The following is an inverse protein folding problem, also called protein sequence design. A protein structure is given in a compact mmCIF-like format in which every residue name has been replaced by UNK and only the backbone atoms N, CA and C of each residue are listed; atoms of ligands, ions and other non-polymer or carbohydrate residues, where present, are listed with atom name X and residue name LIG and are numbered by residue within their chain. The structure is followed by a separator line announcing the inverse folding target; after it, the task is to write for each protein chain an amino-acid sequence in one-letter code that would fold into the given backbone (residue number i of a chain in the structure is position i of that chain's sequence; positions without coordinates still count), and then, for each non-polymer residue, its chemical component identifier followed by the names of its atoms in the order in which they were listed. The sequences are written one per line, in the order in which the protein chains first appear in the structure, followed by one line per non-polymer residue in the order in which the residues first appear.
data_IF_446872206207
#
_entry.id   IF_446872206207
#
_cell.length_a   1.000
_cell.length_b   1.000
_cell.length_c   1.000
_cell.angle_alpha   90.00
_cell.angle_beta   90.00
_cell.angle_gamma   90.00
#
_symmetry.space_group_name_H-M   'P 1'
#
loop_
_entity.id
_entity.type
_entity.pdbx_description
1 polymer ?
#
# COMPACT_ATOMS: atom_id res chain seq x y z
N UNK A 1 34.18 -10.57 17.45
CA UNK A 1 32.96 -9.56 17.76
C UNK A 1 32.12 -10.26 17.93
N UNK A 2 31.12 -10.04 19.18
CA UNK A 2 29.77 -10.99 19.30
C UNK A 2 28.86 -9.98 18.69
N UNK A 3 28.62 -10.21 17.20
CA UNK A 3 27.27 -9.97 17.09
C UNK A 3 26.04 -10.28 17.48
N UNK A 4 25.36 -10.07 18.11
CA UNK A 4 23.90 -9.94 19.17
C UNK A 4 23.22 -9.29 18.57
N UNK A 5 22.23 -10.68 17.63
CA UNK A 5 21.20 -11.10 17.08
C UNK A 5 19.82 -9.80 17.73
N UNK A 6 19.21 -9.02 16.75
CA UNK A 6 18.39 -8.22 16.55
C UNK A 6 16.93 -8.80 17.57
N UNK A 7 16.81 -8.38 18.81
CA UNK A 7 15.34 -8.76 19.71
C UNK A 7 15.12 -7.47 20.27
N UNK A 8 13.61 -7.06 20.35
CA UNK A 8 12.76 -6.03 21.25
C UNK A 8 11.68 -7.14 21.64
N UNK A 9 11.11 -6.49 22.63
CA UNK A 9 9.91 -6.35 23.68
C UNK A 9 9.17 -4.77 23.36
N UNK A 10 7.95 -5.20 22.80
CA UNK A 10 6.48 -4.41 22.90
C UNK A 10 5.93 -3.91 23.77
N UNK A 11 4.82 -2.85 24.05
CA UNK A 11 4.27 -2.82 24.84
C UNK A 11 2.50 -2.01 24.04
N UNK A 12 1.81 -2.49 24.18
CA UNK A 12 0.69 -1.70 23.88
C UNK A 12 -0.53 -1.38 24.87
N UNK A 13 -0.74 0.19 25.56
CA UNK A 13 -1.71 0.22 26.52
C UNK A 13 -2.59 1.25 26.07
N UNK A 14 -3.92 0.82 26.34
CA UNK A 14 -4.82 1.92 25.79
C UNK A 14 -6.18 1.06 26.48
N UNK A 15 -7.11 1.69 27.31
CA UNK A 15 -8.00 2.00 28.15
C UNK A 15 -7.95 0.62 29.15
N UNK A 16 -8.74 -0.55 28.65
CA UNK A 16 -8.19 -1.72 29.65
C UNK A 16 -7.31 -2.66 28.70
N UNK A 17 -6.79 -2.71 28.21
CA UNK A 17 -6.03 -3.18 27.00
C UNK A 17 -4.47 -2.99 27.60
N UNK A 18 -3.23 -4.19 28.16
CA UNK A 18 -2.89 -4.28 28.18
C UNK A 18 -1.86 -5.46 27.49
N UNK A 19 -1.00 -4.97 26.93
CA UNK A 19 -0.24 -6.25 25.80
C UNK A 19 1.02 -5.97 25.39
N UNK A 20 1.46 -6.92 25.40
CA UNK A 20 2.97 -7.53 25.04
C UNK A 20 3.14 -8.23 23.48
N UNK A 21 4.42 -7.72 22.99
CA UNK A 21 5.01 -8.06 21.81
C UNK A 21 6.57 -8.11 21.88
N UNK A 22 7.34 -9.66 21.44
CA UNK A 22 8.04 -9.68 21.78
C UNK A 22 8.86 -10.33 20.25
N UNK A 23 9.43 -9.85 19.66
CA UNK A 23 10.35 -10.14 18.59
C UNK A 23 12.19 -10.35 18.68
N UNK A 24 12.20 -11.99 18.08
CA UNK A 24 13.90 -12.04 17.90
C UNK A 24 14.04 -12.45 16.73
N UNK A 25 15.55 -12.50 16.20
CA UNK A 25 16.42 -13.34 15.26
C UNK A 25 16.39 -14.31 15.85
N UNK A 26 16.88 -15.64 15.60
CA UNK A 26 17.28 -16.54 15.87
C UNK A 26 18.34 -17.26 15.05
N UNK A 27 19.36 -18.12 15.58
CA UNK A 27 20.33 -18.67 14.71
C UNK A 27 20.07 -19.97 15.10
N UNK A 28 19.96 -20.82 13.30
CA UNK A 28 19.72 -22.10 13.33
C UNK A 28 20.50 -22.85 12.55
N UNK A 29 21.64 -23.46 12.55
CA UNK A 29 22.50 -23.78 11.49
C UNK A 29 23.09 -23.61 10.24
N UNK A 30 23.33 -21.89 11.32
CA UNK A 30 23.81 -21.29 10.23
C UNK A 30 22.75 -20.21 9.28
N UNK A 31 21.62 -20.62 9.29
CA UNK A 31 20.60 -19.77 9.31
C UNK A 31 20.18 -19.04 10.28
N UNK A 32 19.09 -18.76 10.18
CA UNK A 32 18.56 -17.51 10.96
C UNK A 32 16.66 -17.55 11.15
N UNK A 33 15.76 -17.64 11.91
CA UNK A 33 14.83 -17.73 12.26
C UNK A 33 14.45 -16.63 12.87
N UNK A 34 13.14 -15.91 12.20
CA UNK A 34 12.32 -14.49 12.92
C UNK A 34 11.33 -15.08 13.98
N UNK A 35 11.22 -15.35 15.30
CA UNK A 35 10.41 -15.64 16.32
C UNK A 35 9.71 -14.44 17.16
N UNK A 36 8.32 -15.16 17.11
CA UNK A 36 7.88 -13.42 18.18
C UNK A 36 6.57 -14.40 19.13
N UNK A 37 6.70 -13.78 20.38
CA UNK A 37 6.06 -13.47 21.15
C UNK A 37 4.65 -12.84 21.51
N UNK A 38 3.71 -12.88 21.45
CA UNK A 38 2.41 -11.90 21.85
C UNK A 38 1.28 -12.19 23.35
N UNK A 39 0.73 -11.85 23.88
CA UNK A 39 -0.47 -11.49 24.01
C UNK A 39 -0.79 -10.38 25.78
N UNK A 40 -1.38 -10.49 26.27
CA UNK A 40 -1.96 -9.67 27.42
C UNK A 40 -0.32 -10.07 28.77
N UNK A 41 -0.22 -8.28 28.96
CA UNK A 41 1.08 -8.70 30.19
C UNK A 41 0.77 -9.48 31.32
N UNK A 42 1.72 -9.83 31.37
CA UNK A 42 1.71 -10.87 33.26
C UNK A 42 0.77 -12.42 32.65
N UNK A 43 0.38 -12.91 31.44
CA UNK A 43 -0.29 -14.08 30.33
C UNK A 43 0.64 -14.84 30.03
N UNK A 44 0.52 -15.85 30.04
CA UNK A 44 1.10 -16.89 28.68
C UNK A 44 0.95 -16.49 27.66
N UNK A 45 2.20 -16.42 26.80
CA UNK A 45 2.29 -15.58 25.56
C UNK A 45 2.59 -16.88 24.80
N UNK A 46 1.36 -15.89 23.15
CA UNK A 46 1.09 -16.92 22.15
C UNK A 46 2.47 -16.67 21.48
N UNK A 47 3.36 -17.78 20.70
CA UNK A 47 4.14 -18.04 19.91
C UNK A 47 4.11 -18.52 18.37
N UNK A 48 4.83 -17.96 17.77
CA UNK A 48 5.14 -18.09 16.55
C UNK A 48 6.36 -18.01 16.18
N UNK A 49 6.68 -18.04 14.54
CA UNK A 49 8.06 -17.79 13.13
C UNK A 49 7.22 -16.76 12.34
N UNK A 50 8.36 -16.09 11.98
CA UNK A 50 7.96 -15.44 10.29
C UNK A 50 7.98 -16.37 9.16
N UNK A 51 9.42 -16.82 9.62
CA UNK A 51 9.91 -17.65 8.57
C UNK A 51 9.56 -18.84 8.08
N UNK A 52 9.00 -19.21 7.79
CA UNK A 52 8.81 -20.72 7.00
C UNK A 52 9.83 -21.94 7.44
N UNK A 53 11.01 -21.45 6.46
CA UNK A 53 12.25 -22.09 6.43
C UNK A 53 13.24 -21.22 6.95
N UNK A 54 14.70 -21.85 8.07
CA UNK A 54 15.08 -20.53 8.29
C UNK A 54 16.17 -19.98 6.66
N UNK A 55 16.57 -18.55 7.42
CA UNK A 55 16.48 -17.58 5.89
C UNK A 55 18.45 -17.22 6.03
N UNK A 56 18.72 -16.53 5.66
CA UNK A 56 19.98 -15.49 5.78
C UNK A 56 20.06 -14.69 6.29
N UNK A 57 20.93 -14.23 7.41
CA UNK A 57 20.52 -12.80 8.22
C UNK A 57 20.81 -11.75 8.02
N UNK A 58 20.56 -11.07 6.36
CA UNK A 58 20.15 -9.87 5.86
C UNK A 58 18.45 -10.50 5.69
N UNK A 59 17.95 -11.28 5.35
CA UNK A 59 16.79 -11.38 4.96
C UNK A 59 15.76 -11.66 6.28
N UNK A 60 16.67 -12.81 7.32
CA UNK A 60 15.81 -12.79 8.42
C UNK A 60 15.74 -10.79 9.63
N UNK A 61 16.80 -9.97 9.13
CA UNK A 61 16.77 -8.67 9.32
C UNK A 61 15.64 -8.17 8.89
N UNK A 62 15.29 -8.12 7.17
CA UNK A 62 14.84 -7.32 6.92
C UNK A 62 13.15 -7.77 7.29
N UNK A 63 13.00 -9.33 7.55
CA UNK A 63 11.72 -9.91 8.03
C UNK A 63 11.36 -9.25 9.49
N UNK A 64 11.95 -9.23 10.29
CA UNK A 64 12.16 -9.02 11.57
C UNK A 64 12.01 -7.45 11.58
N UNK A 65 12.60 -6.39 10.86
CA UNK A 65 12.47 -4.85 10.97
C UNK A 65 11.11 -4.73 10.36
N UNK A 66 10.57 -5.29 9.39
CA UNK A 66 8.70 -4.98 8.77
C UNK A 66 7.72 -5.69 9.84
N UNK A 67 8.32 -6.71 10.40
CA UNK A 67 7.40 -7.04 11.88
C UNK A 67 7.00 -6.05 13.11
N UNK A 68 8.89 -5.69 13.32
CA UNK A 68 8.38 -4.47 14.54
C UNK A 68 7.67 -2.88 13.62
N UNK A 69 7.99 -2.97 12.79
CA UNK A 69 7.36 -1.59 12.14
C UNK A 69 5.60 -1.70 11.87
N UNK A 70 5.41 -3.18 11.92
CA UNK A 70 3.91 -3.12 11.91
C UNK A 70 3.29 -3.51 12.86
N UNK A 71 4.36 -3.60 14.28
CA UNK A 71 3.23 -3.25 15.68
C UNK A 71 3.51 -2.00 16.36
N UNK A 72 4.58 -1.34 15.80
CA UNK A 72 4.73 0.42 16.49
C UNK A 72 3.61 1.11 15.49
N UNK A 73 3.42 0.96 14.18
CA UNK A 73 2.13 1.11 13.20
C UNK A 73 1.46 1.38 14.13
N UNK A 74 0.77 0.25 14.97
CA UNK A 74 -0.49 0.27 15.82
C UNK A 74 0.08 0.26 17.10
N UNK A 75 0.14 1.15 17.51
CA UNK A 75 0.41 1.93 18.82
C UNK A 75 1.22 1.36 19.61
N UNK A 76 2.07 0.36 19.42
CA UNK A 76 3.36 -0.34 20.28
C UNK A 76 4.29 0.28 20.76
N UNK A 77 4.25 0.16 21.82
CA UNK A 77 5.95 1.16 22.22
C UNK A 77 6.95 0.37 22.48
N UNK A 78 7.97 0.40 22.78
CA UNK A 78 9.38 -0.15 23.20
C UNK A 78 9.07 -0.30 24.91
N UNK A 79 9.31 -1.50 25.21
CA UNK A 79 9.30 -1.68 26.56
C UNK A 79 10.54 -1.41 27.64
N UNK A 80 10.62 -0.77 28.35
CA UNK A 80 11.52 -0.93 28.87
C UNK A 80 13.23 -0.57 28.72
N UNK A 81 14.37 -0.06 29.40
CA UNK A 81 15.26 0.30 29.28
C UNK A 81 15.95 -1.44 29.13
N UNK A 82 16.13 -2.16 28.07
CA UNK A 82 16.55 -3.07 27.09
C UNK A 82 18.25 -2.75 27.01
N UNK A 83 19.54 -2.71 27.58
CA UNK A 83 20.63 -2.47 27.30
C UNK A 83 20.84 -3.43 25.63
N UNK A 84 21.26 -3.01 25.33
CA UNK A 84 22.14 -3.25 23.75
C UNK A 84 21.15 -4.05 22.36
N UNK A 85 20.37 -2.94 21.73
CA UNK A 85 20.16 -2.73 20.62
C UNK A 85 20.95 -1.66 19.87
N UNK A 86 21.72 -2.53 18.79
CA UNK A 86 22.68 -1.93 18.31
C UNK A 86 21.97 -1.01 17.40
N UNK A 87 22.60 0.89 17.01
CA UNK A 87 22.41 1.87 16.26
C UNK A 87 21.26 1.85 15.70
N UNK A 88 21.46 0.87 14.46
CA UNK A 88 20.81 0.79 13.47
C UNK A 88 19.21 0.73 13.82
N UNK A 89 18.79 -0.04 14.40
CA UNK A 89 17.57 0.16 14.94
C UNK A 89 16.74 0.83 15.68
N UNK A 90 18.07 1.36 16.63
CA UNK A 90 17.82 2.93 17.30
C UNK A 90 17.26 4.18 16.37
N UNK A 91 17.75 3.48 15.34
CA UNK A 91 17.54 4.65 13.95
C UNK A 91 16.04 4.34 13.31
N UNK A 92 15.60 3.15 13.45
CA UNK A 92 14.35 2.87 12.58
C UNK A 92 13.52 3.21 13.24
N UNK A 93 13.63 3.08 15.08
CA UNK A 93 12.61 4.09 15.59
C UNK A 93 12.32 4.75 16.47
N UNK A 94 13.47 5.68 16.07
CA UNK A 94 13.38 6.95 16.56
C UNK A 94 12.97 7.97 15.24
N UNK A 95 12.28 7.78 14.17
CA UNK A 95 11.47 7.77 12.78
C UNK A 95 10.54 7.52 12.72
N UNK A 96 9.78 7.10 14.06
CA UNK A 96 8.46 6.79 14.40
C UNK A 96 7.78 8.15 15.27
N UNK A 97 8.60 8.94 15.16
CA UNK A 97 7.61 10.34 16.03
C UNK A 97 6.70 10.88 14.58
N UNK A 98 5.69 9.87 14.96
CA UNK A 98 4.77 10.62 13.80
C UNK A 98 4.44 12.03 14.03
N UNK A 99 5.19 12.61 13.47
CA UNK A 99 4.89 14.77 13.84
C UNK A 99 4.11 14.95 12.88
N UNK A 100 3.17 15.44 12.94
CA UNK A 100 2.54 16.41 11.81
C UNK A 100 3.56 17.48 11.17
N UNK A 101 3.22 17.11 9.53
CA UNK A 101 4.42 18.00 8.92
C UNK A 101 3.75 19.01 8.66
N UNK A 102 2.14 19.19 8.34
CA UNK A 102 1.69 19.86 7.73
C UNK A 102 1.05 19.55 5.96
N UNK A 103 1.70 18.87 5.97
CA UNK A 103 1.55 18.05 4.13
C UNK A 103 0.19 17.27 4.20
N UNK A 104 -0.78 18.01 3.34
CA UNK A 104 -2.05 17.29 3.15
C UNK A 104 -1.76 16.85 1.99
N UNK A 105 -2.41 15.12 1.19
CA UNK A 105 -2.47 15.25 -0.49
C UNK A 105 -4.02 15.63 -0.49
N UNK A 106 -3.55 15.54 -1.70
CA UNK A 106 -5.13 15.74 -2.27
C UNK A 106 -5.40 13.88 -2.86
N UNK A 107 -6.74 13.51 -1.88
CA UNK A 107 -7.41 12.57 -2.09
C UNK A 107 -8.23 12.18 -3.13
N UNK A 108 -8.66 11.32 -3.91
CA UNK A 108 -9.03 11.05 -4.83
C UNK A 108 -9.98 10.24 -5.14
N UNK A 109 -11.93 10.60 -5.57
CA UNK A 109 -12.75 9.96 -5.27
C UNK A 109 -12.80 8.83 -6.25
N UNK A 110 -13.22 7.49 -6.12
CA UNK A 110 -13.70 6.72 -6.91
C UNK A 110 -14.32 7.05 -8.35
N UNK A 111 -14.74 6.72 -9.21
CA UNK A 111 -15.42 6.24 -10.38
C UNK A 111 -15.33 4.88 -11.19
N UNK A 112 -16.42 4.48 -11.65
CA UNK A 112 -16.40 3.41 -12.55
C UNK A 112 -16.03 3.24 -13.86
N UNK A 113 -15.93 2.14 -14.41
CA UNK A 113 -15.21 1.96 -15.77
C UNK A 113 -15.67 2.46 -16.48
N UNK A 114 -17.33 2.74 -16.54
CA UNK A 114 -18.45 3.36 -17.60
C UNK A 114 -18.00 4.80 -17.66
N UNK A 115 -17.91 5.54 -16.78
CA UNK A 115 -18.19 6.51 -15.68
C UNK A 115 -16.37 7.13 -16.09
N UNK A 116 -15.35 6.41 -16.56
CA UNK A 116 -14.54 6.60 -16.87
C UNK A 116 -13.94 7.10 -18.42
N UNK A 117 -15.41 7.15 -19.58
CA UNK A 117 -15.41 7.46 -20.85
C UNK A 117 -15.60 8.74 -20.91
N UNK A 118 -16.12 9.30 -19.90
CA UNK A 118 -15.73 11.02 -20.10
C UNK A 118 -14.28 12.06 -19.90
N UNK A 119 -13.62 10.92 -18.70
CA UNK A 119 -12.45 11.49 -18.91
C UNK A 119 -11.70 10.78 -19.90
N UNK A 120 -11.72 10.39 -20.45
CA UNK A 120 -10.95 9.46 -21.75
C UNK A 120 -11.10 10.07 -22.77
N UNK A 121 -12.53 10.79 -22.69
CA UNK A 121 -12.81 12.10 -24.24
C UNK A 121 -12.52 13.84 -24.01
N UNK A 122 -12.26 13.71 -22.71
CA UNK A 122 -11.98 15.14 -22.48
C UNK A 122 -10.85 15.46 -22.61
N UNK A 123 -10.04 16.57 -23.36
CA UNK A 123 -8.50 16.84 -23.61
C UNK A 123 -8.39 17.50 -22.57
N UNK A 124 -9.46 18.37 -21.67
CA UNK A 124 -8.68 18.80 -19.90
C UNK A 124 -8.49 17.66 -19.45
N UNK A 125 -8.52 16.51 -19.30
CA UNK A 125 -8.06 15.63 -18.92
C UNK A 125 -6.63 14.92 -19.10
N UNK A 126 -5.64 14.71 -18.38
CA UNK A 126 -4.46 13.24 -18.25
C UNK A 126 -5.06 12.35 -17.32
N UNK A 127 -4.39 10.96 -17.93
CA UNK A 127 -4.17 9.61 -17.11
C UNK A 127 -3.01 8.93 -17.05
N UNK A 128 -3.01 8.60 -15.95
CA UNK A 128 -1.72 7.97 -15.13
C UNK A 128 -1.79 6.78 -14.64
N UNK A 129 -1.42 5.74 -14.41
CA UNK A 129 -1.33 4.58 -14.05
C UNK A 129 -1.77 4.92 -12.14
N UNK A 130 -2.59 4.28 -11.84
CA UNK A 130 -3.05 4.15 -10.22
C UNK A 130 -2.10 3.19 -9.45
N UNK A 131 -0.71 3.39 -8.84
CA UNK A 131 0.46 2.74 -8.52
C UNK A 131 -0.26 1.93 -6.96
N UNK A 132 0.18 1.01 -6.98
CA UNK A 132 -0.21 0.05 -5.74
C UNK A 132 0.38 -0.32 -4.61
N UNK A 133 0.48 1.15 -4.13
CA UNK A 133 2.39 1.16 -3.22
C UNK A 133 1.83 2.25 -2.17
N UNK A 134 2.96 2.71 -1.54
CA UNK A 134 2.59 3.76 -0.25
C UNK A 134 2.89 5.12 -0.97
N UNK A 135 1.71 5.71 -0.03
CA UNK A 135 1.79 7.44 -0.37
C UNK A 135 2.82 8.23 -0.25
N UNK A 136 3.54 9.05 -0.37
CA UNK A 136 4.36 9.62 -0.21
C UNK A 136 4.31 10.97 -0.41
N UNK A 137 4.26 12.10 0.49
CA UNK A 137 4.56 13.39 -0.15
C UNK A 137 5.81 13.56 0.92
N UNK A 138 7.28 13.77 -0.17
CA UNK A 138 8.57 14.26 -0.08
C UNK A 138 8.25 15.21 0.07
N UNK A 139 8.84 16.40 1.07
CA UNK A 139 9.93 17.58 1.33
C UNK A 139 11.21 17.66 1.83
N UNK A 140 11.86 18.40 0.36
CA UNK A 140 13.16 18.53 1.33
C UNK A 140 13.35 20.29 1.39
N UNK A 141 13.92 20.29 2.70
CA UNK A 141 14.02 21.97 3.10
C UNK A 141 15.22 21.80 4.16
N UNK A 142 16.07 22.97 3.42
CA UNK A 142 17.57 22.92 4.58
C UNK A 142 18.64 22.15 4.26
N UNK A 143 18.75 21.55 3.79
CA UNK A 143 19.47 20.51 3.49
C UNK A 143 18.62 18.20 4.05
N UNK A 144 17.37 18.86 4.71
CA UNK A 144 17.31 17.18 5.31
C UNK A 144 15.79 17.22 4.29
N UNK A 145 15.83 15.53 4.12
CA UNK A 145 14.82 15.06 3.36
C UNK A 145 13.88 14.67 4.25
N UNK A 146 12.50 14.93 4.26
CA UNK A 146 11.26 13.96 4.81
C UNK A 146 10.36 13.92 4.27
N UNK A 147 9.49 12.62 4.39
CA UNK A 147 8.65 11.86 3.86
C UNK A 147 7.46 12.07 5.34
N UNK A 148 6.40 12.42 4.10
CA UNK A 148 4.65 12.30 4.88
C UNK A 148 3.85 11.03 4.07
N UNK A 149 2.94 10.46 5.19
CA UNK A 149 1.81 9.74 4.25
C UNK A 149 0.97 10.41 4.33
N UNK A 150 -0.26 9.72 3.54
CA UNK A 150 -1.78 9.98 3.04
C UNK A 150 -2.11 11.09 4.42
N UNK A 151 -2.09 11.11 5.87
CA UNK A 151 -2.39 11.63 7.39
C UNK A 151 -1.64 12.97 7.44
N UNK A 152 -0.44 12.65 6.18
CA UNK A 152 0.54 13.77 6.71
C UNK A 152 1.52 13.79 7.71
N UNK A 153 1.43 12.90 8.41
CA UNK A 153 2.10 12.23 9.73
C UNK A 153 3.44 11.87 8.81
N UNK A 154 4.57 12.29 9.90
CA UNK A 154 6.38 11.71 9.54
C UNK A 154 6.45 10.07 9.21
N UNK A 155 6.78 9.94 7.93
CA UNK A 155 7.12 8.24 7.60
C UNK A 155 8.65 8.34 7.51
N UNK A 156 9.39 7.18 7.75
CA UNK A 156 10.54 6.48 7.33
C UNK A 156 10.17 5.88 5.95
N UNK A 157 11.17 6.13 4.54
CA UNK A 157 10.87 5.56 3.45
C UNK A 157 12.51 5.05 3.07
N UNK A 158 12.76 4.71 1.72
CA UNK A 158 13.52 3.48 1.35
C UNK A 158 15.01 4.77 1.63
N UNK A 159 16.32 4.22 1.80
CA UNK A 159 17.28 5.05 1.50
C UNK A 159 17.96 5.44 0.42
N UNK A 160 17.36 4.43 -0.93
CA UNK A 160 17.64 4.42 -2.08
C UNK A 160 16.75 5.83 -2.57
N UNK A 161 15.52 6.32 -2.35
CA UNK A 161 14.72 7.18 -2.41
C UNK A 161 15.86 8.41 -1.71
N UNK A 162 15.97 8.71 -0.91
CA UNK A 162 16.49 9.43 0.16
C UNK A 162 17.95 10.17 -0.35
N UNK A 163 18.61 9.19 -0.92
CA UNK A 163 19.66 9.51 -1.87
C UNK A 163 19.64 10.26 -2.99
N UNK A 164 18.79 9.80 -4.04
CA UNK A 164 18.27 10.33 -5.14
C UNK A 164 17.70 11.62 -4.93
N UNK A 165 16.60 12.14 -3.94
CA UNK A 165 16.57 13.42 -3.90
C UNK A 165 17.46 14.35 -3.34
N UNK A 166 18.04 13.69 -1.91
CA UNK A 166 19.12 14.76 -1.46
C UNK A 166 20.25 15.22 -2.18
N UNK A 167 20.49 14.84 -3.35
CA UNK A 167 21.39 15.04 -4.41
C UNK A 167 20.84 16.62 -5.13
N UNK A 168 19.75 16.88 -5.44
CA UNK A 168 18.86 18.03 -6.00
C UNK A 168 19.81 19.21 -4.95
N UNK A 169 20.17 20.12 -5.76
CA UNK A 169 20.37 21.50 -4.85
C UNK A 169 19.51 22.31 -4.19
N UNK A 170 18.18 22.33 -4.89
CA UNK A 170 17.00 22.85 -4.33
C UNK A 170 16.17 22.63 -3.34
N UNK A 171 15.32 23.14 -2.38
CA UNK A 171 14.00 22.53 -1.70
C UNK A 171 12.96 22.47 -3.03
N UNK A 172 12.05 21.41 -2.53
CA UNK A 172 10.61 21.03 -2.96
C UNK A 172 9.55 20.28 -2.12
N UNK A 173 8.79 20.12 -2.69
CA UNK A 173 7.84 19.25 -2.16
C UNK A 173 7.13 18.67 -3.53
N UNK A 174 7.65 17.16 -3.47
CA UNK A 174 6.80 16.42 -4.37
C UNK A 174 5.94 15.43 -4.02
N UNK A 175 4.70 14.86 -4.79
CA UNK A 175 4.04 14.07 -4.10
C UNK A 175 3.59 12.51 -5.21
N UNK A 176 3.90 11.78 -4.60
CA UNK A 176 4.25 10.34 -5.06
C UNK A 176 3.70 9.05 -4.16
N UNK A 177 4.14 7.89 -5.08
CA UNK A 177 3.54 6.64 -4.46
C UNK A 177 4.97 5.76 -4.86
N UNK A 178 5.47 5.50 -3.39
CA UNK A 178 6.43 4.25 -3.51
C UNK A 178 6.09 2.74 -3.58
N UNK A 179 6.80 2.37 -4.16
CA UNK A 179 6.55 0.81 -4.37
C UNK A 179 7.92 -0.13 -4.44
N UNK A 180 8.15 -0.62 -3.38
CA UNK A 180 9.47 -1.03 -2.78
C UNK A 180 10.61 0.27 -2.73
N UNK A 181 12.06 0.23 -3.62
CA UNK A 181 12.92 1.31 -3.58
C UNK A 181 12.64 2.44 -4.47
N UNK A 182 11.91 2.05 -4.90
CA UNK A 182 11.14 3.64 -6.28
C UNK A 182 9.90 4.60 -5.90
N UNK A 183 10.32 5.85 -6.16
CA UNK A 183 9.37 6.83 -5.98
C UNK A 183 8.92 6.85 -7.55
N UNK A 184 7.28 6.47 -7.71
CA UNK A 184 6.53 7.16 -8.70
C UNK A 184 5.99 8.87 -8.52
N UNK A 185 6.78 9.68 -8.96
CA UNK A 185 6.36 11.07 -8.63
C UNK A 185 5.13 11.55 -9.59
N UNK A 186 4.41 12.31 -9.27
CA UNK A 186 3.20 12.44 -10.19
C UNK A 186 2.77 13.95 -9.62
N UNK A 187 3.24 14.52 -8.80
CA UNK A 187 3.01 15.92 -8.62
C UNK A 187 4.30 16.80 -8.22
N UNK A 188 4.14 18.13 -8.38
CA UNK A 188 4.97 18.99 -7.88
C UNK A 188 4.24 20.30 -6.96
N UNK A 189 4.48 19.94 -5.44
CA UNK A 189 4.01 21.39 -4.63
C UNK A 189 4.23 22.48 -4.80
N UNK A 190 5.88 22.70 -4.57
CA UNK A 190 7.22 23.37 -3.90
C UNK A 190 7.74 23.13 -5.08
N UNK A 191 8.84 24.19 -5.44
CA UNK A 191 10.10 23.96 -5.79
C UNK A 191 10.79 25.46 -5.69
N UNK A 192 11.49 25.71 -5.00
CA UNK A 192 11.81 26.73 -4.00
C UNK A 192 12.45 27.85 -4.98
N UNK A 193 11.96 29.70 -4.90
CA UNK A 193 11.03 29.76 -3.86
C UNK A 193 9.65 29.65 -3.80
N UNK A 194 9.20 28.90 -5.40
CA UNK A 194 8.02 29.05 -5.68
C UNK A 194 6.65 28.27 -5.10
N UNK A 195 5.89 28.59 -4.18
CA UNK A 195 5.06 27.17 -4.23
C UNK A 195 3.81 27.14 -5.47
N UNK A 196 3.50 25.91 -6.22
CA UNK A 196 3.31 25.23 -7.19
C UNK A 196 1.45 25.37 -7.04
N UNK A 197 1.40 24.98 -5.84
CA UNK A 197 -0.18 24.92 -5.41
C UNK A 197 -1.30 25.71 -6.26
N UNK A 198 -1.20 26.90 -6.73
CA UNK A 198 -2.26 27.84 -7.57
C UNK A 198 -1.81 27.73 -8.78
N UNK A 199 -1.04 26.88 -9.03
CA UNK A 199 -0.60 26.69 -10.88
C UNK A 199 -1.33 25.44 -10.49
N UNK A 200 -2.08 25.43 -12.13
CA UNK A 200 -3.12 24.40 -12.78
C UNK A 200 -1.83 23.27 -12.71
N UNK A 201 -2.43 22.11 -13.10
CA UNK A 201 -1.82 20.75 -12.96
C UNK A 201 -1.05 20.85 -14.01
N UNK A 202 -0.75 21.42 -15.53
CA UNK A 202 -0.08 21.07 -16.41
C UNK A 202 1.04 21.49 -16.33
N UNK A 203 1.01 22.95 -15.33
CA UNK A 203 2.31 23.93 -14.96
C UNK A 203 3.47 22.29 -14.12
N UNK A 204 2.46 21.96 -13.14
CA UNK A 204 3.21 21.66 -11.96
C UNK A 204 3.68 20.55 -12.69
N UNK A 205 3.25 19.80 -13.39
CA UNK A 205 3.80 18.48 -14.21
C UNK A 205 4.44 18.86 -15.12
N UNK A 206 4.46 19.69 -16.01
CA UNK A 206 5.40 20.01 -16.59
C UNK A 206 7.06 20.39 -15.56
N UNK A 207 6.89 21.44 -14.71
CA UNK A 207 7.69 21.65 -13.19
C UNK A 207 8.59 19.89 -13.04
N UNK A 208 7.52 18.87 -12.63
CA UNK A 208 7.88 17.69 -12.06
C UNK A 208 8.86 17.37 -13.04
N UNK A 209 8.58 16.96 -14.01
CA UNK A 209 9.66 17.10 -15.03
C UNK A 209 10.93 17.34 -15.68
N UNK A 210 11.15 18.46 -15.39
CA UNK A 210 12.24 19.20 -15.97
C UNK A 210 13.02 19.29 -14.26
N UNK A 211 12.40 18.60 -13.20
CA UNK A 211 13.30 19.15 -11.75
C UNK A 211 13.89 17.91 -11.36
N UNK A 212 12.71 16.82 -11.48
CA UNK A 212 12.96 15.33 -10.82
C UNK A 212 14.30 14.35 -11.47
N UNK A 213 15.03 13.94 -10.88
CA UNK A 213 16.43 13.51 -11.45
C UNK A 213 16.14 11.50 -12.08
N UNK A 214 16.84 11.64 -13.14
CA UNK A 214 16.57 10.27 -14.15
C UNK A 214 17.49 9.51 -13.26
N UNK A 215 16.53 8.69 -12.58
CA UNK A 215 17.42 7.37 -11.65
C UNK A 215 16.42 6.30 -11.27
N UNK A 216 16.82 5.11 -11.33
CA UNK A 216 16.16 3.81 -10.91
C UNK A 216 15.59 4.09 -9.60
N UNK A 217 15.51 5.25 -8.24
CA UNK A 217 14.90 5.06 -7.79
C UNK A 217 13.91 6.66 -7.66
N UNK A 218 13.33 7.38 -8.57
CA UNK A 218 12.48 8.68 -8.56
C UNK A 218 12.42 8.32 -10.33
N UNK A 219 10.97 7.72 -10.49
CA UNK A 219 10.44 7.94 -11.96
C UNK A 219 9.48 8.72 -11.55
N UNK A 220 9.18 9.76 -12.88
CA UNK A 220 8.10 10.34 -13.08
C UNK A 220 6.93 9.80 -13.44
N UNK A 221 5.70 9.91 -13.44
CA UNK A 221 4.33 8.90 -13.97
C UNK A 221 4.69 8.91 -14.76
N UNK A 222 4.63 8.12 -15.78
CA UNK A 222 4.04 8.50 -17.42
C UNK A 222 2.27 8.75 -17.77
N UNK A 223 2.51 9.96 -18.29
CA UNK A 223 1.16 10.77 -18.15
C UNK A 223 0.99 11.11 -19.63
N UNK A 224 -0.63 10.18 -19.97
CA UNK A 224 -0.98 10.25 -21.33
C UNK A 224 -1.93 11.37 -21.11
N UNK A 225 -1.59 12.26 -22.62
CA UNK A 225 -3.09 13.18 -22.63
C UNK A 225 -3.36 13.11 -24.04
N UNK A 226 -5.05 13.26 -24.33
CA UNK A 226 -5.46 13.81 -25.41
C UNK A 226 -6.31 11.81 -25.81
N UNK A 227 -7.47 11.81 -26.26
CA UNK A 227 -8.62 10.87 -26.16
C UNK A 227 -7.56 9.24 -26.56
N UNK A 228 -6.58 9.26 -27.72
CA UNK A 228 -6.23 8.52 -27.97
C UNK A 228 -4.96 7.37 -27.33
N UNK A 229 -4.16 8.59 -26.46
CA UNK A 229 -2.74 8.18 -25.71
C UNK A 229 -3.80 7.86 -24.35
N UNK A 230 -4.82 8.47 -23.83
CA UNK A 230 -5.33 7.78 -22.52
C UNK A 230 -5.73 6.31 -22.74
N UNK A 231 -6.57 5.88 -23.50
CA UNK A 231 -7.37 4.79 -24.27
C UNK A 231 -5.84 3.48 -24.34
N UNK A 232 -5.01 4.02 -25.33
CA UNK A 232 -4.04 2.76 -25.50
C UNK A 232 -3.12 3.09 -23.75
N UNK A 233 -3.10 3.98 -22.45
CA UNK A 233 -2.58 3.90 -21.37
C UNK A 233 -3.49 2.86 -20.90
N UNK A 234 -5.04 3.24 -20.77
CA UNK A 234 -5.82 1.87 -19.78
C UNK A 234 -5.75 0.89 -20.52
N UNK A 235 -6.20 0.89 -21.57
CA UNK A 235 -5.86 -0.90 -22.29
C UNK A 235 -4.29 -1.05 -21.76
N UNK A 236 -3.20 -1.00 -21.96
CA UNK A 236 -2.05 -1.65 -21.97
C UNK A 236 -2.19 -1.87 -19.96
N UNK A 237 -2.20 -0.91 -19.12
CA UNK A 237 -2.72 -1.29 -17.79
C UNK A 237 -4.15 -2.04 -17.09
N UNK A 238 -4.72 -2.33 -18.04
CA UNK A 238 -5.43 -3.51 -17.55
C UNK A 238 -5.35 -5.03 -18.24
N UNK A 239 -4.09 -4.93 -19.37
CA UNK A 239 -3.50 -6.06 -20.23
C UNK A 239 -2.48 -6.38 -19.08
N UNK A 240 -1.72 -5.62 -18.57
CA UNK A 240 -0.41 -5.99 -17.77
C UNK A 240 -1.41 -6.34 -15.66
N UNK A 241 -2.40 -6.23 -15.79
CA UNK A 241 -3.25 -6.57 -14.92
C UNK A 241 -2.47 -5.50 -12.93
N UNK A 242 -2.83 -4.18 -14.01
CA UNK A 242 -2.27 -3.14 -12.93
C UNK A 242 -3.33 -2.71 -12.14
N UNK A 243 -3.56 -2.05 -10.69
CA UNK A 243 -4.28 -1.69 -10.03
C UNK A 243 -5.66 -0.87 -10.51
N UNK A 244 -5.43 0.16 -11.48
CA UNK A 244 -6.68 0.79 -11.53
C UNK A 244 -5.44 1.97 -12.71
N UNK A 245 -6.77 3.19 -13.18
CA UNK A 245 -6.09 4.37 -13.50
C UNK A 245 -6.55 5.77 -12.77
N UNK A 246 -5.83 7.00 -13.23
CA UNK A 246 -6.00 7.88 -12.40
C UNK A 246 -6.10 8.60 -13.36
N UNK A 247 -7.49 9.78 -13.40
CA UNK A 247 -7.29 10.98 -14.02
C UNK A 247 -7.31 11.79 -13.58
N UNK A 248 -6.68 13.18 -14.19
CA UNK A 248 -6.07 14.35 -13.10
C UNK A 248 -6.69 15.50 -14.06
N UNK A 249 -7.06 16.70 -13.63
CA UNK A 249 -7.55 18.04 -14.64
C UNK A 249 -6.52 18.64 -14.92
N UNK A 250 -6.07 19.03 -16.24
CA UNK A 250 -4.83 19.76 -16.98
C UNK A 250 -4.96 21.04 -16.12
N UNK A 251 -6.05 21.71 -16.47
CA UNK A 251 -6.08 23.52 -15.80
C UNK A 251 -6.44 23.11 -14.76
N UNK A 252 -6.38 22.31 -13.48
CA UNK A 252 -7.07 22.62 -12.22
C UNK A 252 -5.92 22.59 -11.15
N UNK A 253 -6.04 23.62 -9.98
CA UNK A 253 -4.84 23.81 -8.82
C UNK A 253 -5.56 22.87 -8.05
N UNK A 254 -4.40 22.74 -7.07
CA UNK A 254 -4.27 21.78 -6.40
C UNK A 254 -4.75 21.55 -5.05
N UNK A 255 -5.45 21.32 -4.36
CA UNK A 255 -6.37 20.94 -3.63
C UNK A 255 -6.29 20.12 -2.47
N UNK A 256 -5.82 20.42 -1.38
CA UNK A 256 -5.96 19.03 -0.38
C UNK A 256 -7.14 18.54 0.07
N UNK A 257 -7.05 17.52 0.57
CA UNK A 257 -8.05 16.34 0.92
C UNK A 257 -8.94 15.88 0.14
N UNK A 258 -10.19 15.33 0.00
CA UNK A 258 -11.14 14.45 -0.09
C UNK A 258 -12.22 15.85 -0.53
N UNK A 259 -12.48 15.90 -1.73
CA UNK A 259 -13.79 16.61 -2.36
C UNK A 259 -15.42 15.74 -1.90
N UNK A 260 -16.13 16.38 -1.28
CA UNK A 260 -17.26 15.45 -1.11
C UNK A 260 -17.77 14.95 -2.38
N UNK A 261 -17.93 15.32 -3.13
CA UNK A 261 -18.06 14.73 -4.88
C UNK A 261 -17.01 15.01 -6.07
N UNK A 262 -16.68 13.84 -6.71
CA UNK A 262 -15.86 14.35 -7.98
C UNK A 262 -14.89 14.90 -7.74
N UNK A 263 -14.70 16.01 -8.31
CA UNK A 263 -13.21 16.85 -8.00
C UNK A 263 -12.21 16.65 -9.36
N UNK A 264 -10.86 17.45 -8.88
CA UNK A 264 -10.29 17.88 -10.26
C UNK A 264 -9.09 16.96 -10.29
N UNK A 265 -9.21 15.46 -9.46
CA UNK A 265 -9.06 14.53 -10.01
C UNK A 265 -9.52 12.84 -9.14
N UNK A 266 -9.97 12.01 -9.75
CA UNK A 266 -10.24 10.51 -9.47
C UNK A 266 -10.03 9.58 -10.25
N UNK A 267 -10.17 8.30 -9.75
CA UNK A 267 -9.57 7.29 -9.54
C UNK A 267 -10.40 5.92 -10.19
N UNK A 268 -9.96 5.67 -11.28
CA UNK A 268 -10.88 3.81 -11.84
C UNK A 268 -10.31 2.79 -11.17
N UNK A 269 -10.70 2.02 -10.21
CA UNK A 269 -9.82 0.69 -10.24
C UNK A 269 -10.27 -0.46 -11.19
N UNK A 270 -9.61 -1.42 -11.61
CA UNK A 270 -9.55 -2.64 -12.70
C UNK A 270 -10.18 -4.00 -11.86
N UNK A 271 -11.26 -3.54 -11.11
CA UNK A 271 -11.90 -4.48 -10.70
C UNK A 271 -12.16 -6.07 -11.40
N UNK A 272 -12.32 -7.33 -10.81
CA UNK A 272 -12.28 -8.61 -10.87
C UNK A 272 -13.76 -8.81 -10.30
N UNK A 273 -14.53 -10.00 -10.53
CA UNK A 273 -15.20 -10.91 -10.07
C UNK A 273 -14.79 -12.63 -10.21
N UNK A 274 -15.58 -13.11 -9.31
CA UNK A 274 -15.28 -14.31 -9.16
C UNK A 274 -16.44 -14.64 -8.10
N UNK A 275 -16.93 -16.23 -8.98
CA UNK A 275 -17.93 -16.72 -8.27
C UNK A 275 -17.57 -17.68 -7.59
N UNK A 276 -17.63 -17.66 -5.66
CA UNK A 276 -16.99 -18.60 -5.07
C UNK A 276 -18.07 -19.37 -3.78
N UNK A 277 -17.71 -20.31 -3.58
CA UNK A 277 -18.21 -20.90 -2.31
C UNK A 277 -17.77 -20.58 -0.98
N UNK A 278 -19.20 -20.52 -0.47
CA UNK A 278 -19.24 -20.47 1.35
C UNK A 278 -18.76 -21.65 1.98
N UNK A 279 -17.75 -21.46 2.65
CA UNK A 279 -17.31 -22.47 2.81
C UNK A 279 -17.44 -22.19 4.39
N UNK A 280 -17.66 -20.91 5.17
CA UNK A 280 -17.60 -21.23 6.79
C UNK A 280 -18.37 -19.56 6.68
N UNK A 281 -19.15 -19.83 7.96
CA UNK A 281 -19.69 -18.39 8.56
C UNK A 281 -19.05 -17.98 9.89
N UNK A 282 -18.63 -17.18 9.71
CA UNK A 282 -17.87 -16.35 10.92
C UNK A 282 -18.47 -15.16 11.81
N UNK A 283 -18.39 -15.44 13.01
CA UNK A 283 -18.71 -14.26 13.40
C UNK A 283 -18.56 -13.04 13.39
N UNK A 284 -19.58 -11.94 13.20
CA UNK A 284 -19.48 -10.49 13.19
C UNK A 284 -19.74 -10.66 11.43
N UNK A 285 -20.76 -10.93 11.40
CA UNK A 285 -21.31 -10.63 9.49
C UNK A 285 -20.02 -11.21 8.41
N UNK A 286 -19.41 -12.22 8.54
CA UNK A 286 -18.84 -11.97 7.72
C UNK A 286 -18.50 -13.97 7.41
N UNK A 287 -18.45 -14.05 5.89
CA UNK A 287 -18.23 -14.98 5.61
C UNK A 287 -16.51 -16.03 5.04
N UNK A 288 -16.06 -16.99 5.18
CA UNK A 288 -15.00 -17.56 4.26
C UNK A 288 -16.09 -17.61 2.69
N UNK A 289 -14.89 -17.49 1.88
CA UNK A 289 -14.93 -17.74 0.60
C UNK A 289 -14.21 -19.17 0.11
N UNK A 290 -14.38 -19.58 -0.50
CA UNK A 290 -13.23 -20.94 -1.15
C UNK A 290 -13.41 -21.01 -2.84
N UNK A 291 -12.61 -21.23 -3.51
CA UNK A 291 -12.04 -21.95 -4.90
C UNK A 291 -11.49 -23.25 -5.12
N UNK A 292 -12.07 -24.08 -5.84
CA UNK A 292 -12.03 -25.57 -5.71
C UNK A 292 -11.61 -26.18 -4.07
N UNK A 293 -12.43 -25.70 -3.54
CA UNK A 293 -12.60 -26.45 -2.24
C UNK A 293 -11.40 -25.85 -1.01
N UNK A 294 -10.65 -25.18 -1.44
CA UNK A 294 -9.85 -24.05 -0.43
C UNK A 294 -9.87 -22.81 -0.68
N UNK A 295 -9.66 -22.38 0.76
CA UNK A 295 -10.37 -20.79 1.36
C UNK A 295 -9.52 -19.68 0.44
N UNK A 296 -10.23 -18.79 -0.25
CA UNK A 296 -9.79 -17.79 -0.60
C UNK A 296 -9.78 -15.97 -0.28
N UNK A 297 -10.03 -16.75 1.09
CA UNK A 297 -10.56 -15.21 2.08
C UNK A 297 -11.92 -15.12 2.69
N UNK A 298 -11.55 -13.87 3.60
CA UNK A 298 -12.83 -13.87 4.42
C UNK A 298 -13.01 -12.46 3.44
N UNK A 299 -14.92 -12.36 3.53
CA UNK A 299 -15.67 -11.11 3.00
C UNK A 299 -16.57 -10.47 3.83
N UNK A 300 -16.73 -9.92 3.95
CA UNK A 300 -17.77 -8.97 5.40
C UNK A 300 -19.24 -8.57 4.43
N UNK A 301 -20.36 -9.26 4.89
CA UNK A 301 -21.80 -8.82 4.57
C UNK A 301 -22.20 -7.44 4.68
N UNK A 302 -22.39 -6.65 4.03
CA UNK A 302 -23.03 -5.50 3.92
C UNK A 302 -24.15 -5.83 5.14
N UNK A 303 -24.83 -4.56 6.61
CA UNK A 303 -25.55 -5.19 7.02
C UNK A 303 -27.41 -5.06 6.67
N UNK A 304 -27.85 -4.48 5.11
CA UNK A 304 -28.78 -4.58 4.34
C UNK A 304 -28.70 -6.24 3.25
N UNK A 305 -28.18 -6.65 3.19
CA UNK A 305 -28.02 -8.17 2.66
C UNK A 305 -27.75 -9.09 3.30
N UNK A 306 -28.69 -10.15 3.26
CA UNK A 306 -28.77 -11.26 4.30
C UNK A 306 -27.30 -12.63 4.36
N UNK A 307 -27.09 -12.86 5.39
CA UNK A 307 -25.96 -13.60 5.35
C UNK A 307 -26.11 -14.56 4.72
N UNK A 308 -24.82 -15.47 3.65
CA UNK A 308 -25.12 -16.84 2.69
C UNK A 308 -25.36 -17.71 3.84
N UNK A 309 -25.53 -18.71 3.37
CA UNK A 309 -25.54 -20.65 4.04
C UNK A 309 -24.38 -20.73 3.57
N UNK A 310 -23.21 -21.71 4.34
CA UNK A 310 -22.49 -22.60 3.70
C UNK A 310 -22.76 -23.58 3.25
N UNK A 311 -21.75 -24.22 1.87
CA UNK A 311 -22.04 -24.19 0.70
C UNK A 311 -23.03 -23.45 -0.69
N UNK A 312 -23.66 -22.62 -0.53
CA UNK A 312 -23.84 -21.33 -1.23
C UNK A 312 -23.14 -21.09 -1.95
N UNK A 313 -23.21 -20.21 -3.74
CA UNK A 313 -22.26 -20.09 -4.60
C UNK A 313 -22.69 -18.07 -3.93
N UNK A 314 -21.60 -17.66 -4.16
CA UNK A 314 -21.63 -16.17 -3.94
C UNK A 314 -20.47 -15.25 -4.94
N UNK A 315 -21.61 -14.02 -5.16
CA UNK A 315 -20.50 -13.52 -6.11
C UNK A 315 -19.47 -12.18 -5.52
N UNK A 316 -18.05 -12.75 -5.46
CA UNK A 316 -17.28 -11.65 -4.76
C UNK A 316 -16.29 -10.88 -5.80
N UNK A 317 -16.61 -9.43 -5.60
CA UNK A 317 -15.73 -8.62 -6.52
C UNK A 317 -14.54 -8.30 -5.29
N UNK A 318 -13.46 -8.28 -6.52
CA UNK A 318 -12.10 -7.85 -6.04
C UNK A 318 -11.19 -7.40 -6.67
N UNK A 319 -9.75 -6.94 -6.34
CA UNK A 319 -9.05 -6.31 -6.85
C UNK A 319 -8.04 -7.48 -7.87
N UNK A 320 -7.21 -8.26 -6.91
CA UNK A 320 -6.27 -8.67 -7.36
C UNK A 320 -6.39 -10.18 -6.48
N UNK A 321 -5.30 -11.36 -6.91
CA UNK A 321 -4.65 -12.12 -5.65
C UNK A 321 -3.24 -12.26 -5.83
N UNK A 322 -2.33 -12.51 -5.10
CA UNK A 322 -0.79 -12.33 -4.72
C UNK A 322 -0.31 -13.44 -6.13
N UNK A 323 -1.21 -14.81 -6.41
CA UNK A 323 -0.48 -15.95 -6.68
C UNK A 323 -1.63 -16.69 -7.25
N UNK A 324 -2.08 -17.83 -7.90
CA UNK A 324 -2.82 -18.78 -8.01
C UNK A 324 -3.10 -19.50 -7.07
N UNK A 325 -4.41 -19.35 -6.52
CA UNK A 325 -4.87 -20.23 -5.24
C UNK A 325 -4.87 -18.82 -4.10
N UNK A 326 -3.77 -17.69 -3.73
CA UNK A 326 -3.84 -16.85 -3.42
C UNK A 326 -5.49 -16.23 -2.84
N UNK A 327 -4.87 -15.50 -1.42
CA UNK A 327 -6.28 -14.86 -0.90
C UNK A 327 -7.01 -13.67 -2.02
N UNK A 328 -8.06 -13.57 -1.76
CA UNK A 328 -8.82 -11.92 -2.77
C UNK A 328 -8.50 -10.73 -2.07
N UNK A 329 -7.59 -9.69 -2.92
CA UNK A 329 -7.60 -8.66 -2.08
C UNK A 329 -8.83 -7.25 -2.23
N UNK A 330 -8.83 -7.28 -0.86
CA UNK A 330 -9.97 -6.13 -1.16
C UNK A 330 -11.46 -6.87 -1.81
N UNK A 331 -11.75 -8.06 -0.98
CA UNK A 331 -13.06 -8.74 -1.33
C UNK A 331 -14.31 -7.49 -1.19
N UNK A 332 -15.28 -7.62 -1.59
CA UNK A 332 -16.54 -6.90 -1.75
C UNK A 332 -17.58 -8.13 -2.04
N UNK A 333 -18.59 -8.23 -0.94
CA UNK A 333 -19.43 -9.08 -1.42
C UNK A 333 -20.46 -8.43 -2.66
N UNK A 334 -21.24 -9.19 -3.42
CA UNK A 334 -21.98 -8.76 -4.28
C UNK A 334 -23.44 -9.07 -4.08
N UNK A 335 -24.12 -10.44 -4.05
CA UNK A 335 -24.83 -10.79 -4.45
C UNK A 335 -24.85 -12.80 -3.88
N UNK A 336 -25.40 -13.53 -3.75
CA UNK A 336 -25.78 -14.90 -4.02
C UNK A 336 -26.08 -15.40 -5.49
N UNK A 337 -25.68 -16.30 -6.23
CA UNK A 337 -25.63 -17.28 -7.19
C UNK A 337 -26.14 -18.48 -7.05
N UNK A 338 -27.73 -18.46 -7.69
CA UNK A 338 -28.35 -19.09 -7.50
C UNK A 338 -28.14 -20.27 -9.17
N UNK A 339 -27.30 -19.14 -10.41
CA UNK A 339 -27.36 -19.74 -11.81
C UNK A 339 -26.12 -20.18 -11.77
N UNK A 340 -25.17 -20.69 -10.65
CA UNK A 340 -23.54 -21.07 -10.94
C UNK A 340 -23.26 -22.35 -10.23
N UNK A 341 -23.13 -23.45 -10.42
CA UNK A 341 -22.78 -24.63 -9.44
C UNK A 341 -21.28 -24.22 -8.55
N UNK A 342 -21.24 -25.14 -7.79
CA UNK A 342 -19.89 -24.72 -7.00
C UNK A 342 -18.59 -25.65 -7.68
N UNK A 343 -19.26 -26.92 -8.87
CA UNK A 343 -17.73 -26.92 -9.29
C UNK A 343 -16.94 -25.97 -10.90
N UNK A 344 -18.05 -24.96 -10.54
CA UNK A 344 -17.99 -24.13 -11.65
C UNK A 344 -16.45 -22.81 -10.75
N UNK A 345 -16.81 -22.45 -9.86
CA UNK A 345 -16.14 -21.96 -8.62
C UNK A 345 -14.74 -22.37 -8.41
N UNK A 346 -13.67 -22.06 -10.07
CA UNK A 346 -12.41 -22.46 -10.27
C UNK A 346 -11.70 -21.27 -9.97
N UNK A 347 -10.18 -21.32 -9.42
CA UNK A 347 -9.14 -20.83 -9.77
C UNK A 347 -8.65 -20.18 -11.00
N UNK A 348 -9.28 -20.59 -12.16
CA UNK A 348 -9.50 -19.77 -13.43
C UNK A 348 -10.04 -18.25 -13.62
N UNK A 349 -11.16 -18.13 -12.36
CA UNK A 349 -11.45 -16.83 -12.55
C UNK A 349 -10.86 -15.22 -11.68
N UNK A 350 -9.30 -16.12 -11.27
CA UNK A 350 -8.72 -15.33 -10.61
C UNK A 350 -7.52 -14.20 -11.52
N UNK A 351 -8.16 -13.08 -11.28
CA UNK A 351 -6.80 -12.37 -12.25
C UNK A 351 -5.71 -12.21 -10.72
N UNK A 352 -4.57 -12.44 -11.36
CA UNK A 352 -3.33 -12.37 -10.54
C UNK A 352 -2.85 -10.92 -10.65
N UNK A 353 -2.41 -10.60 -9.28
CA UNK A 353 -1.24 -9.27 -9.18
C UNK A 353 -0.11 -9.62 -10.55
N UNK A 354 -0.20 -7.79 -10.78
CA UNK A 354 0.96 -7.85 -11.85
C UNK A 354 2.28 -8.11 -11.05
N UNK A 355 3.27 -8.51 -11.25
CA UNK A 355 4.69 -8.48 -10.36
C UNK A 355 5.59 -7.99 -11.47
N UNK A 356 6.35 -6.92 -11.28
CA UNK A 356 7.57 -6.37 -12.22
C UNK A 356 8.96 -7.12 -12.11
N UNK A 357 8.81 -7.91 -13.11
CA UNK A 357 9.99 -8.59 -13.50
C UNK A 357 9.78 -9.77 -14.04
N UNK A 358 8.13 -10.58 -14.34
CA UNK A 358 7.60 -10.94 -15.06
C UNK A 358 7.75 -11.12 -16.75
N UNK A 359 8.50 -10.11 -17.36
CA UNK A 359 8.82 -9.99 -18.55
C UNK A 359 9.94 -11.22 -18.91
N UNK A 360 9.28 -12.22 -19.40
CA UNK A 360 9.82 -13.34 -20.55
C UNK A 360 10.30 -12.43 -21.74
#
# INVERSE_FOLDING_TARGET
MNNKLPSISLEFREGTSDKVYKASVEESNGNYAVNFAFGRRGSTLNTGTKTQSPVSLEEATKIYNKLVLSKTAKGYKISGSGEGIGSSITNVVKDIDQRDTGLRPQLLNPITEEEAEAYLTDDDWCAQEKFDGRRMTIKKATGEVIAANKKGLTIGFPDAIASALSALSFNFVVDGEAIGEILYAFDLLQCDPKDLRQENYAARWGGLLAIMPDTPHVVVAKTAIGTKAKRKLMAELKAAGKEGIVFKKLSAKWYAGRPASGGSAVKCKFWASASCVVSKVNAKRSIEVSLEGQPVGNVTIPPNKNIPAVGQVVEIKYLYVAGKGGSLYQPIYLNVRDDVDADECTFKQQKLKYKAGDED
#
